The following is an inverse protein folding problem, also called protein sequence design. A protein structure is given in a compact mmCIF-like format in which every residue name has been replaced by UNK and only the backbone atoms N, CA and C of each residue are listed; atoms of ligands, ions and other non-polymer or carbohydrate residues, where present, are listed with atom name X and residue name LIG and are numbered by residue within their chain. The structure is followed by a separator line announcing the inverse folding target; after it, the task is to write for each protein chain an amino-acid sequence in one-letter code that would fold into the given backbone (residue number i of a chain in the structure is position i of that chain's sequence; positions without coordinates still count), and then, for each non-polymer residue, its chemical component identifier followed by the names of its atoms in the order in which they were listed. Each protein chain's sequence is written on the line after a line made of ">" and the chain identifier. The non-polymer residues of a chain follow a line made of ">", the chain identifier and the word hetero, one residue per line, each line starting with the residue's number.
data_IF_395138750476
#
_entry.id   IF_395138750476
#
_cell.length_a   1.000
_cell.length_b   1.000
_cell.length_c   1.000
_cell.angle_alpha   90.00
_cell.angle_beta   90.00
_cell.angle_gamma   90.00
#
_symmetry.space_group_name_H-M   'P 1'
#
loop_
_entity.id
_entity.type
_entity.pdbx_description
1 polymer ?
#
# COMPACT_ATOMS: atom_id res chain seq x y z
N UNK A 1 3.20 -0.06 -3.93
CA UNK A 1 3.41 -0.28 -2.54
C UNK A 1 2.19 -0.75 -1.74
N UNK A 2 1.95 0.53 -1.33
CA UNK A 2 0.68 0.59 -0.47
C UNK A 2 -0.38 -0.15 -0.29
N UNK A 3 -0.75 -0.25 -1.64
CA UNK A 3 -1.77 -1.85 -1.83
C UNK A 3 -1.19 -3.12 -1.04
N UNK A 4 -0.13 -3.60 -1.53
CA UNK A 4 1.03 -4.51 -1.03
C UNK A 4 1.04 -4.82 0.54
N UNK A 5 1.29 -3.28 0.97
CA UNK A 5 1.56 -3.64 2.67
C UNK A 5 0.56 -3.52 3.11
N UNK A 6 -0.59 -2.75 2.91
CA UNK A 6 -1.89 -3.13 3.22
C UNK A 6 -2.26 -4.69 3.70
N UNK A 7 -2.21 -5.78 1.93
CA UNK A 7 -2.68 -6.57 2.10
C UNK A 7 -1.56 -7.61 2.67
N UNK A 8 -0.34 -7.10 3.41
CA UNK A 8 0.81 -7.99 4.06
C UNK A 8 -0.12 -7.54 5.21
N UNK A 9 -0.23 -6.59 5.93
CA UNK A 9 -0.76 -6.44 7.21
C UNK A 9 -2.35 -7.64 7.13
N UNK A 10 -3.07 -6.89 6.61
CA UNK A 10 -3.95 -8.27 6.77
C UNK A 10 -3.92 -9.54 7.42
N UNK A 11 -2.96 -9.92 5.64
CA UNK A 11 -2.62 -11.41 5.94
C UNK A 11 -1.63 -11.63 7.57
N UNK A 12 -0.84 -10.93 7.88
CA UNK A 12 -0.42 -11.12 8.97
C UNK A 12 -1.24 -11.08 10.24
N UNK A 13 -2.81 -10.06 10.24
CA UNK A 13 -3.65 -10.29 11.05
C UNK A 13 -4.64 -11.43 11.23
N UNK A 14 -4.51 -11.89 10.01
CA UNK A 14 -5.23 -13.62 9.90
C UNK A 14 -4.52 -14.74 10.01
N UNK A 15 -3.15 -14.21 11.11
CA UNK A 15 -2.62 -15.37 11.61
C UNK A 15 -1.07 -15.93 10.49
N UNK A 16 -1.26 -14.92 9.59
CA UNK A 16 0.19 -15.51 8.71
C UNK A 16 1.35 -14.79 9.24
N UNK A 17 2.51 -15.55 8.83
CA UNK A 17 3.67 -15.74 10.21
C UNK A 17 5.00 -15.61 9.02
N UNK A 18 4.86 -15.60 7.42
CA UNK A 18 5.76 -15.94 6.45
C UNK A 18 7.17 -15.17 6.79
N UNK A 19 7.96 -14.84 6.63
CA UNK A 19 9.18 -13.94 7.05
C UNK A 19 9.22 -12.76 5.63
N UNK A 20 9.04 -12.96 4.91
CA UNK A 20 8.92 -11.85 3.42
C UNK A 20 8.15 -11.14 4.17
N UNK A 21 6.29 -11.60 4.60
CA UNK A 21 5.53 -10.70 4.66
C UNK A 21 6.15 -10.04 5.96
N UNK A 22 6.69 -9.89 6.72
CA UNK A 22 6.98 -9.80 8.55
C UNK A 22 7.70 -8.34 7.53
N UNK A 23 9.17 -8.73 6.99
CA UNK A 23 9.69 -8.22 7.26
C UNK A 23 9.71 -7.02 6.12
N UNK A 24 8.65 -7.03 5.11
CA UNK A 24 8.11 -5.67 4.53
C UNK A 24 7.16 -5.18 5.25
N UNK A 25 6.69 -5.38 6.51
CA UNK A 25 5.69 -4.20 7.16
C UNK A 25 6.10 -4.03 8.44
N UNK A 26 6.96 -4.50 9.23
CA UNK A 26 7.68 -4.82 10.65
C UNK A 26 8.32 -3.38 10.96
N UNK A 27 8.70 -2.45 9.85
CA UNK A 27 8.91 -0.91 10.48
C UNK A 27 8.31 -0.09 9.55
N UNK A 28 6.87 -0.37 9.38
CA UNK A 28 5.84 0.40 8.25
C UNK A 28 4.47 0.47 9.63
N UNK A 29 4.59 1.67 10.35
CA UNK A 29 5.41 2.76 10.83
C UNK A 29 6.85 1.82 11.08
N UNK A 30 7.83 3.45 11.76
CA UNK A 30 9.15 2.60 12.42
C UNK A 30 9.01 1.55 13.31
N UNK A 31 9.66 0.91 13.90
CA UNK A 31 9.58 -0.20 14.90
C UNK A 31 11.56 -0.19 15.55
N UNK A 32 11.92 0.06 14.62
CA UNK A 32 13.34 -0.50 14.71
C UNK A 32 13.79 -1.94 15.13
N UNK A 33 12.48 -2.66 14.40
CA UNK A 33 13.03 -3.78 14.28
C UNK A 33 14.16 -4.18 12.91
N UNK A 34 15.34 -5.30 14.22
CA UNK A 34 16.16 -5.57 12.99
C UNK A 34 16.24 -6.78 11.94
N UNK A 35 16.49 -7.06 10.96
CA UNK A 35 16.12 -7.90 10.07
C UNK A 35 16.85 -8.97 10.43
N UNK A 36 18.20 -9.02 10.80
CA UNK A 36 18.98 -10.14 11.07
C UNK A 36 18.46 -11.23 12.34
N UNK A 37 17.23 -10.32 13.00
CA UNK A 37 16.57 -11.26 13.89
C UNK A 37 15.55 -12.19 13.56
N UNK A 38 15.19 -12.14 12.46
CA UNK A 38 14.02 -12.37 11.54
C UNK A 38 14.88 -13.68 10.75
N UNK A 39 15.72 -14.74 10.80
CA UNK A 39 16.06 -15.94 10.59
C UNK A 39 15.12 -17.18 9.82
N UNK A 40 14.44 -17.63 10.37
CA UNK A 40 13.38 -18.48 10.07
C UNK A 40 12.33 -17.72 8.99
N UNK A 41 12.31 -18.99 7.96
CA UNK A 41 10.70 -19.00 7.22
C UNK A 41 9.81 -18.61 7.89
N UNK A 42 9.19 -18.92 8.83
CA UNK A 42 8.03 -18.10 9.51
C UNK A 42 8.59 -17.11 11.06
N UNK A 43 7.75 -16.06 11.36
CA UNK A 43 8.10 -15.46 12.57
C UNK A 43 7.60 -16.07 13.57
N UNK A 44 7.98 -15.58 14.82
CA UNK A 44 7.69 -15.85 16.21
C UNK A 44 7.75 -14.91 16.75
N UNK A 45 6.92 -14.29 17.44
CA UNK A 45 6.59 -12.95 18.20
C UNK A 45 7.43 -13.46 19.64
N UNK A 46 6.88 -14.91 20.36
CA UNK A 46 7.81 -14.95 21.05
C UNK A 46 9.23 -15.35 21.28
N UNK A 47 9.67 -15.68 19.97
CA UNK A 47 11.57 -15.47 19.84
C UNK A 47 12.02 -14.26 19.54
N UNK A 48 11.31 -12.94 18.97
CA UNK A 48 11.57 -11.92 18.62
C UNK A 48 11.75 -11.26 20.42
N UNK A 49 10.96 -11.37 20.78
CA UNK A 49 10.68 -11.25 22.95
C UNK A 49 12.16 -11.32 23.17
N UNK A 50 12.16 -12.81 23.27
CA UNK A 50 13.09 -13.55 23.74
C UNK A 50 14.76 -12.81 22.99
N UNK A 51 14.62 -12.56 21.25
CA UNK A 51 16.22 -11.64 21.46
C UNK A 51 16.37 -10.67 21.77
N UNK A 52 15.13 -9.91 21.96
CA UNK A 52 15.09 -8.47 22.82
C UNK A 52 15.09 -8.67 24.17
N UNK A 53 15.01 -9.36 24.97
CA UNK A 53 14.99 -9.58 26.55
C UNK A 53 15.82 -8.41 27.41
N UNK A 54 17.34 -7.95 26.78
CA UNK A 54 18.01 -7.14 27.13
C UNK A 54 17.76 -5.91 26.66
N UNK A 55 16.20 -5.55 26.22
CA UNK A 55 16.38 -4.23 25.24
C UNK A 55 14.09 -3.90 26.01
N UNK A 56 14.01 -4.07 27.09
CA UNK A 56 12.32 -3.78 27.45
C UNK A 56 11.45 -2.71 26.28
N UNK A 57 12.24 -1.78 26.14
CA UNK A 57 12.19 -0.93 24.86
C UNK A 57 10.89 -0.89 23.40
N UNK A 58 12.09 -2.57 23.03
CA UNK A 58 11.63 -3.41 21.74
C UNK A 58 10.69 -4.06 22.37
N UNK A 59 11.04 -4.87 23.23
CA UNK A 59 9.46 -5.77 23.65
C UNK A 59 8.38 -5.28 23.59
N UNK A 60 7.92 -3.98 23.88
CA UNK A 60 6.85 -3.28 24.30
C UNK A 60 6.25 -2.85 22.74
N UNK A 61 7.23 -2.44 21.99
CA UNK A 61 6.68 -2.25 20.53
C UNK A 61 6.81 -3.45 19.80
N UNK A 62 7.00 -4.61 19.58
CA UNK A 62 6.85 -5.86 19.50
C UNK A 62 5.55 -6.58 19.91
N UNK A 63 5.09 -6.76 20.96
CA UNK A 63 4.07 -6.88 21.93
C UNK A 63 2.86 -5.99 21.04
N UNK A 64 3.24 -4.52 21.20
CA UNK A 64 2.04 -3.49 20.66
C UNK A 64 2.20 -3.95 18.86
N UNK A 65 3.05 -4.44 18.12
CA UNK A 65 2.81 -4.67 16.89
C UNK A 65 1.68 -6.22 16.68
N UNK A 66 1.97 -6.59 17.90
CA UNK A 66 1.39 -8.39 17.91
C UNK A 66 -0.19 -8.00 18.55
N UNK A 67 -0.08 -7.18 19.44
CA UNK A 67 -1.62 -6.49 20.06
C UNK A 67 -2.20 -5.84 18.69
N UNK A 68 -1.82 -5.07 17.97
CA UNK A 68 -2.29 -4.43 17.03
C UNK A 68 -2.81 -5.45 15.95
N UNK A 69 -2.21 -6.54 15.63
CA UNK A 69 -2.23 -7.41 14.22
C UNK A 69 -3.33 -8.42 14.93
N UNK A 70 -3.48 -8.59 16.52
CA UNK A 70 -4.17 -9.67 16.56
C UNK A 70 -6.06 -8.71 16.75
N UNK A 71 -6.09 -7.63 17.23
CA UNK A 71 -6.95 -6.83 17.30
C UNK A 71 -7.71 -6.64 15.97
N UNK A 72 -7.31 -6.87 14.45
CA UNK A 72 -7.19 -6.45 13.23
C UNK A 72 -8.37 -7.99 13.02
N UNK A 73 -7.69 -9.10 12.97
CA UNK A 73 -8.33 -10.43 13.27
C UNK A 73 -10.17 -10.46 12.81
N UNK A 74 -10.21 -9.83 13.90
CA UNK A 74 -12.10 -9.85 14.21
C UNK A 74 -12.56 -8.67 13.02
N UNK A 75 -12.08 -7.54 12.69
CA UNK A 75 -12.34 -7.02 11.79
C UNK A 75 -13.19 -6.84 10.25
N UNK A 76 -14.09 -6.30 9.89
CA UNK A 76 -14.16 -5.99 8.47
C UNK A 76 -13.06 -5.44 7.98
N UNK A 77 -13.02 -5.90 6.10
CA UNK A 77 -11.91 -5.39 5.66
C UNK A 77 -11.84 -3.41 5.50
N UNK A 78 -13.09 -3.21 5.57
CA UNK A 78 -12.88 -1.78 5.82
C UNK A 78 -12.19 -1.13 7.41
N UNK A 79 -12.79 -1.53 8.63
CA UNK A 79 -12.61 -1.59 9.50
C UNK A 79 -10.80 -1.65 10.38
N UNK A 80 -10.59 -2.88 9.29
CA UNK A 80 -8.97 -3.13 9.12
C UNK A 80 -8.16 -2.35 8.51
N UNK A 81 -8.42 -1.83 7.42
CA UNK A 81 -7.92 -0.71 6.96
C UNK A 81 -7.87 0.88 7.61
N UNK A 82 -8.82 0.94 8.31
CA UNK A 82 -9.23 2.26 8.94
C UNK A 82 -7.95 2.19 10.21
N UNK A 83 -8.35 1.20 10.81
CA UNK A 83 -7.31 0.79 12.14
C UNK A 83 -5.81 0.75 11.90
N UNK A 84 -5.80 0.09 10.72
CA UNK A 84 -3.83 0.23 10.23
C UNK A 84 -3.63 1.96 10.42
N UNK A 85 -4.54 2.64 9.41
CA UNK A 85 -4.35 4.17 9.02
C UNK A 85 -4.07 4.97 10.07
N UNK A 86 -5.31 4.48 10.73
CA UNK A 86 -5.08 5.75 12.16
C UNK A 86 -4.73 5.25 13.71
N UNK A 87 -5.08 3.82 14.11
CA UNK A 87 -4.54 3.61 15.20
C UNK A 87 -2.80 2.42 15.37
N UNK A 88 -2.65 1.96 14.00
CA UNK A 88 -1.52 1.77 13.89
C UNK A 88 -0.51 3.04 13.83
N UNK A 89 -0.83 4.04 12.92
CA UNK A 89 -0.15 4.65 12.40
C UNK A 89 0.60 4.98 11.23
N UNK A 90 -0.05 3.94 10.35
CA UNK A 90 0.45 3.56 8.62
C UNK A 90 0.55 5.15 7.50
N UNK A 91 -1.08 6.49 8.19
CA UNK A 91 -0.83 7.33 7.48
C UNK A 91 0.52 8.48 7.55
N UNK A 92 0.80 8.33 9.06
CA UNK A 92 1.91 9.23 9.37
C UNK A 92 3.11 8.83 8.68
N UNK A 93 3.05 7.16 8.71
CA UNK A 93 4.39 6.74 7.72
C UNK A 93 4.18 7.09 6.65
N UNK A 94 2.95 7.05 5.82
CA UNK A 94 3.29 7.58 4.42
C UNK A 94 3.22 8.87 4.18
N UNK A 95 2.81 9.68 4.57
CA UNK A 95 3.34 11.09 5.09
C UNK A 95 5.10 11.66 4.99
N UNK A 96 5.34 10.37 5.84
CA UNK A 96 7.16 10.94 5.89
C UNK A 96 7.34 9.92 5.09
N UNK A 97 7.31 9.27 4.39
CA UNK A 97 7.35 8.59 3.48
C UNK A 97 7.34 9.86 1.59
N UNK A 98 6.18 10.42 1.74
CA UNK A 98 6.18 11.03 0.94
C UNK A 98 7.02 12.34 0.89
N UNK A 99 7.53 13.26 2.22
CA UNK A 99 8.00 14.16 2.32
C UNK A 99 9.28 13.90 1.87
N UNK A 100 10.16 12.47 2.57
CA UNK A 100 11.50 11.91 2.32
C UNK A 100 11.48 12.05 0.52
N UNK A 101 10.82 11.71 -0.26
CA UNK A 101 10.87 11.21 -1.77
C UNK A 101 10.23 12.26 -2.50
N UNK A 102 9.76 13.60 -2.26
CA UNK A 102 9.66 14.41 -3.13
C UNK A 102 8.21 14.12 -3.31
N UNK A 103 7.16 13.64 -2.79
CA UNK A 103 5.72 13.47 -3.54
C UNK A 103 5.03 14.10 -2.24
N UNK A 104 3.76 14.51 -3.13
CA UNK A 104 2.84 15.18 -2.61
C UNK A 104 2.52 14.70 -1.71
N UNK A 105 1.94 14.57 -0.16
CA UNK A 105 1.09 14.00 0.52
C UNK A 105 0.20 13.38 0.25
N UNK A 106 -0.99 14.25 -0.14
CA UNK A 106 -2.18 14.36 -0.51
C UNK A 106 -2.21 13.33 -1.76
N UNK A 107 -1.11 12.88 -2.63
CA UNK A 107 -1.33 11.92 -3.72
C UNK A 107 -1.26 10.40 -3.19
N UNK A 108 -0.53 10.02 -1.81
CA UNK A 108 -0.21 9.12 -1.38
C UNK A 108 -1.75 9.01 -0.52
N UNK A 109 -2.15 9.97 -0.05
CA UNK A 109 -3.11 10.07 1.09
C UNK A 109 -4.58 9.26 -0.11
N UNK A 110 -4.48 9.95 -1.05
CA UNK A 110 -5.95 9.84 -2.27
C UNK A 110 -5.58 8.32 -2.42
N UNK A 111 -4.44 7.55 -2.65
CA UNK A 111 -4.12 6.36 -2.71
C UNK A 111 -4.83 5.72 -1.82
N UNK A 112 -4.79 5.67 -0.37
CA UNK A 112 -5.12 5.21 0.69
C UNK A 112 -6.72 5.14 0.89
N UNK A 113 -7.12 6.66 0.24
CA UNK A 113 -8.94 6.73 0.68
C UNK A 113 -9.28 5.67 -0.35
N UNK A 114 -8.94 5.64 -1.89
CA UNK A 114 -9.33 4.34 -2.81
C UNK A 114 -9.20 3.20 -2.48
N UNK A 115 -8.26 2.67 -2.03
CA UNK A 115 -8.37 1.21 -1.43
C UNK A 115 -8.92 1.37 0.00
N UNK A 116 -9.20 2.08 0.51
CA UNK A 116 -9.99 1.65 2.12
C UNK A 116 -11.24 1.59 0.89
N UNK A 117 -11.63 2.68 -0.26
CA UNK A 117 -12.90 2.64 0.03
C UNK A 117 -13.70 1.55 -0.93
N UNK A 118 -12.60 0.62 -1.83
CA UNK A 118 -12.93 -0.54 -2.21
C UNK A 118 -12.93 -1.75 -1.50
N UNK A 119 -12.61 -1.25 -0.18
CA UNK A 119 -12.93 -2.28 0.42
C UNK A 119 -14.22 -2.62 1.27
N UNK A 120 -15.28 -1.81 0.81
CA UNK A 120 -16.54 -1.16 2.03
C UNK A 120 -17.83 -2.81 1.73
N UNK A 121 -17.62 -2.85 0.67
CA UNK A 121 -18.40 -3.70 -0.08
C UNK A 121 -17.95 -5.37 0.73
N UNK A 122 -16.74 -5.51 1.37
CA UNK A 122 -16.36 -7.09 1.48
C UNK A 122 -16.41 -7.09 3.20
N UNK A 123 -16.80 -7.79 3.78
CA UNK A 123 -16.66 -8.47 5.32
C UNK A 123 -15.12 -9.16 5.41
N UNK A 124 -15.08 -10.25 4.83
CA UNK A 124 -14.04 -11.29 4.71
C UNK A 124 -12.71 -10.20 3.81
N UNK A 125 -12.02 -10.46 4.71
CA UNK A 125 -10.50 -10.30 3.61
C UNK A 125 -9.54 -11.24 2.57
N UNK A 126 -10.71 -12.34 2.67
CA UNK A 126 -10.33 -13.13 1.49
C UNK A 126 -10.86 -12.99 0.32
N UNK A 127 -12.21 -12.38 0.30
CA UNK A 127 -12.74 -12.19 -0.92
C UNK A 127 -12.60 -10.75 -1.06
N UNK A 128 -12.03 -9.85 -0.55
CA UNK A 128 -11.46 -8.46 -0.94
C UNK A 128 -9.99 -8.95 -1.64
N UNK A 129 -8.94 -10.02 -0.97
CA UNK A 129 -7.93 -10.44 -1.89
C UNK A 129 -8.50 -10.63 -2.87
N UNK A 130 -9.26 -11.75 -3.45
CA UNK A 130 -9.31 -12.06 -4.80
C UNK A 130 -9.76 -11.18 -5.48
N UNK A 131 -10.48 -9.98 -5.28
CA UNK A 131 -11.50 -8.78 -6.13
C UNK A 131 -9.74 -8.32 -6.47
N UNK A 132 -8.77 -8.16 -5.68
CA UNK A 132 -7.91 -7.20 -5.63
C UNK A 132 -6.94 -7.89 -6.82
N UNK A 133 -6.63 -9.36 -6.66
CA UNK A 133 -5.75 -10.06 -7.47
C UNK A 133 -6.11 -10.25 -8.52
N UNK A 134 -7.64 -10.26 -8.96
CA UNK A 134 -8.12 -10.23 -10.18
C UNK A 134 -8.55 -8.97 -11.07
N UNK A 135 -8.59 -8.14 -10.03
CA UNK A 135 -8.53 -6.68 -10.71
C UNK A 135 -7.42 -6.17 -11.32
N UNK A 136 -6.51 -7.25 -10.57
CA UNK A 136 -4.78 -6.66 -11.29
C UNK A 136 -4.09 -7.37 -12.25
N UNK A 137 -4.85 -8.48 -12.41
CA UNK A 137 -4.33 -9.45 -13.47
C UNK A 137 -5.41 -8.93 -14.87
N UNK A 138 -6.85 -8.24 -14.73
CA UNK A 138 -7.64 -7.85 -15.90
C UNK A 138 -6.77 -6.59 -16.48
N UNK A 139 -6.27 -5.70 -15.46
CA UNK A 139 -5.53 -4.62 -15.36
C UNK A 139 -3.88 -4.77 -16.83
N UNK A 140 -3.14 -6.13 -16.25
CA UNK A 140 -1.92 -6.67 -16.97
C UNK A 140 -2.50 -7.15 -18.39
N UNK A 141 -3.97 -8.34 -18.28
CA UNK A 141 -4.48 -8.61 -19.27
C UNK A 141 -4.55 -7.57 -20.64
N UNK A 142 -5.07 -6.59 -20.25
CA UNK A 142 -5.54 -5.83 -21.15
C UNK A 142 -4.66 -4.78 -21.48
N UNK A 143 -3.56 -4.38 -20.89
CA UNK A 143 -2.25 -3.97 -21.71
C UNK A 143 -1.51 -4.75 -22.54
N UNK A 144 -1.77 -5.74 -22.22
CA UNK A 144 -1.48 -6.98 -23.21
C UNK A 144 -1.77 -6.85 -24.97
N UNK A 145 -3.02 -6.96 -24.67
CA UNK A 145 -4.29 -7.11 -25.60
C UNK A 145 -4.40 -5.49 -27.15
N UNK A 146 -2.94 -5.02 -27.62
CA UNK A 146 -2.55 -3.77 -28.20
C UNK A 146 -3.65 -4.46 -29.61
N UNK A 147 -4.47 -5.22 -29.96
CA UNK A 147 -4.79 -5.18 -31.36
C UNK A 147 -6.75 -5.21 -31.34
N UNK A 148 -6.99 -4.20 -30.62
CA UNK A 148 -8.37 -3.88 -30.66
C UNK A 148 -8.83 -2.80 -31.22
N UNK A 149 -9.10 -3.15 -32.59
CA UNK A 149 -9.89 -2.20 -33.25
C UNK A 149 -11.25 -0.85 -33.45
N UNK A 150 -11.39 -1.12 -32.17
CA UNK A 150 -13.13 -0.15 -32.02
C UNK A 150 -12.85 0.29 -30.07
N UNK A 151 -11.50 0.79 -29.77
CA UNK A 151 -10.95 0.96 -28.15
C UNK A 151 -10.40 2.73 -27.99
N UNK A 152 -11.68 3.19 -27.05
CA UNK A 152 -10.47 4.75 -26.55
C UNK A 152 -9.12 4.11 -25.80
N UNK A 153 -7.90 4.59 -26.37
CA UNK A 153 -6.21 4.15 -25.90
C UNK A 153 -6.63 5.29 -24.84
N UNK A 154 -6.48 4.72 -24.05
CA UNK A 154 -5.84 6.12 -22.00
C UNK A 154 -4.73 5.91 -22.41
N UNK A 155 -3.51 6.86 -22.11
CA UNK A 155 -2.16 6.97 -22.06
C UNK A 155 -1.84 8.34 -20.94
N UNK A 156 -0.60 8.66 -20.57
CA UNK A 156 0.19 9.09 -20.18
C UNK A 156 0.88 10.02 -21.12
N UNK A 157 0.93 11.48 -21.32
CA UNK A 157 1.85 12.56 -21.82
C UNK A 157 3.49 11.93 -22.24
N UNK A 158 3.48 11.05 -20.89
CA UNK A 158 5.04 10.42 -20.94
C UNK A 158 4.88 9.43 -22.06
N UNK A 159 3.90 8.34 -21.86
CA UNK A 159 3.67 6.93 -22.41
C UNK A 159 3.26 7.16 -23.96
N UNK A 160 2.77 8.39 -24.44
CA UNK A 160 2.40 8.61 -25.63
C UNK A 160 3.54 9.22 -26.43
N UNK A 161 4.62 9.91 -25.75
CA UNK A 161 6.16 10.49 -26.68
C UNK A 161 6.15 9.52 -27.92
N UNK A 162 6.30 10.31 -28.89
CA UNK A 162 6.44 9.32 -30.21
C UNK A 162 5.21 8.66 -30.90
N UNK A 163 4.44 8.84 -30.19
CA UNK A 163 3.27 8.20 -30.58
C UNK A 163 2.41 9.35 -31.46
N UNK A 164 1.73 9.16 -32.77
CA UNK A 164 1.07 9.66 -33.77
C UNK A 164 -0.96 9.13 -33.27
N UNK A 165 -1.76 9.91 -32.96
CA UNK A 165 -2.89 9.89 -32.97
C UNK A 165 -4.09 10.73 -33.95
N UNK A 166 -5.00 10.07 -34.84
CA UNK A 166 -6.04 11.43 -34.92
C UNK A 166 -7.14 12.06 -34.84
N UNK A 167 -7.14 11.37 -33.42
CA UNK A 167 -7.68 12.81 -32.15
C UNK A 167 -7.14 12.49 -30.71
N UNK A 168 -7.39 13.43 -29.77
CA UNK A 168 -6.78 13.30 -28.91
C UNK A 168 -7.54 14.14 -27.95
N UNK A 169 -7.81 13.68 -27.07
CA UNK A 169 -8.62 14.21 -25.75
C UNK A 169 -8.15 14.48 -24.16
N UNK A 170 -7.61 15.16 -24.17
CA UNK A 170 -6.62 15.65 -22.79
C UNK A 170 -7.71 16.12 -22.05
N UNK A 171 -7.54 14.76 -20.69
CA UNK A 171 -8.91 15.07 -19.52
C UNK A 171 -7.66 15.91 -18.34
N UNK A 172 -8.14 16.33 -17.63
CA UNK A 172 -8.19 16.97 -16.30
C UNK A 172 -6.95 17.70 -17.05
N UNK A 173 -7.17 18.96 -17.70
CA UNK A 173 -6.70 19.97 -18.08
C UNK A 173 -7.23 21.55 -17.65
N UNK A 174 -6.55 21.29 -16.24
CA UNK A 174 -6.73 22.02 -15.16
C UNK A 174 -5.99 22.74 -14.84
N UNK A 175 -5.55 24.14 -14.10
CA UNK A 175 -4.73 24.80 -13.83
C UNK A 175 -4.04 23.91 -12.18
N UNK A 176 -2.81 23.54 -12.37
CA UNK A 176 -2.25 23.16 -11.43
C UNK A 176 -2.47 21.32 -11.44
N UNK A 177 -2.93 20.65 -12.82
CA UNK A 177 -2.98 19.28 -12.69
C UNK A 177 -2.26 19.16 -14.31
N UNK A 178 -2.22 20.04 -15.29
CA UNK A 178 -2.19 19.86 -16.84
C UNK A 178 -2.04 21.35 -17.49
N UNK A 179 -1.15 22.18 -17.13
CA UNK A 179 0.30 22.04 -16.98
C UNK A 179 0.70 21.47 -15.36
N UNK A 180 1.36 20.92 -14.84
CA UNK A 180 1.68 20.72 -13.47
C UNK A 180 2.23 22.18 -12.98
N UNK A 181 2.06 22.63 -11.71
CA UNK A 181 2.36 23.54 -10.67
C UNK A 181 3.94 24.20 -11.03
N UNK A 182 4.75 23.10 -10.86
CA UNK A 182 6.19 23.13 -10.71
C UNK A 182 6.42 23.85 -12.39
N UNK A 183 5.69 23.40 -13.37
CA UNK A 183 5.91 23.26 -14.86
C UNK A 183 5.73 24.83 -15.34
N UNK A 184 4.40 25.74 -14.47
CA UNK A 184 4.27 27.31 -15.07
C UNK A 184 5.18 28.42 -14.38
N UNK A 185 6.20 28.18 -13.54
CA UNK A 185 7.01 28.30 -12.82
C UNK A 185 8.66 28.72 -13.20
N UNK A 186 8.88 28.02 -14.40
CA UNK A 186 10.20 27.90 -14.86
C UNK A 186 10.34 28.35 -16.15
N UNK A 187 9.78 29.96 -15.90
CA UNK A 187 10.02 30.64 -16.82
C UNK A 187 10.63 31.76 -16.66
#
# INVERSE_FOLDING_TARGET
>A
WIAKDILTYMTLAEGGRKRADFIRIMNKPLRYIGRDYVTDSEVSFDELEKYYEEKPWMINRIRKMERELNAMSDMTCYAMINYLRKGVGYDDYVKEYAKNHSIEPQELSDILDEIMESSKDFIKFDDWREYIEKYTEELKENHTKRDLKDYVTMTTMHSSKGLEYDTVFIIDANEGITPHKKAVFDV
#
